data_IF_083347938466
#
_entry.id   IF_083347938466
#
_cell.length_a   1.000
_cell.length_b   1.000
_cell.length_c   1.000
_cell.angle_alpha   90.00
_cell.angle_beta   90.00
_cell.angle_gamma   90.00
#
_symmetry.space_group_name_H-M   'P 1'
#
loop_
_entity.id
_entity.type
_entity.pdbx_description
1 polymer ?
#
# COMPACT_ATOMS: atom_id res chain seq x y z
N UNK A 1 32.39 12.70 2.85
CA UNK A 1 30.70 12.77 3.68
C UNK A 1 30.15 11.50 2.46
N UNK A 2 29.70 10.31 2.98
CA UNK A 2 28.99 9.41 1.55
C UNK A 2 27.68 9.07 1.92
N UNK A 3 26.62 9.58 0.98
CA UNK A 3 25.53 9.71 1.43
C UNK A 3 25.05 8.53 1.46
N UNK A 4 24.02 8.03 2.62
CA UNK A 4 23.14 6.59 3.07
C UNK A 4 21.94 6.98 1.74
N UNK A 5 22.26 5.32 1.31
CA UNK A 5 21.22 5.32 0.12
C UNK A 5 19.97 4.09 1.37
N UNK A 6 19.33 4.81 1.33
CA UNK A 6 17.76 4.29 2.58
C UNK A 6 16.91 3.79 0.97
N UNK A 7 17.23 2.18 1.28
CA UNK A 7 16.44 1.78 0.48
C UNK A 7 14.99 1.71 0.79
N UNK A 8 14.11 2.29 0.20
CA UNK A 8 12.83 2.26 0.20
C UNK A 8 12.23 0.63 0.48
N UNK A 9 11.83 0.04 1.23
CA UNK A 9 11.87 -1.68 1.84
C UNK A 9 10.30 -1.31 1.38
N UNK A 10 9.40 -1.59 0.05
CA UNK A 10 8.36 -2.31 -0.34
C UNK A 10 8.06 -3.50 0.30
N UNK A 11 7.08 -3.69 0.85
CA UNK A 11 6.49 -4.55 1.56
C UNK A 11 6.38 -6.05 1.16
N UNK A 12 6.08 -5.85 -0.05
CA UNK A 12 5.61 -6.87 -1.54
C UNK A 12 5.78 -7.28 -2.64
N UNK A 13 7.10 -6.93 -2.21
CA UNK A 13 8.61 -7.60 -3.49
C UNK A 13 9.19 -8.55 -3.21
N UNK A 14 9.46 -9.23 -3.14
CA UNK A 14 10.06 -10.58 -2.56
C UNK A 14 9.47 -12.00 -3.13
N UNK A 15 9.04 -12.29 -4.64
CA UNK A 15 9.10 -13.09 -5.58
C UNK A 15 10.49 -14.35 -5.17
N UNK A 16 10.57 -15.52 -4.69
CA UNK A 16 11.10 -16.01 -4.17
C UNK A 16 10.88 -17.46 -5.12
N UNK A 17 11.55 -17.95 -6.46
CA UNK A 17 11.54 -19.03 -7.29
C UNK A 17 12.77 -19.68 -6.72
N UNK A 18 12.08 -20.99 -6.06
CA UNK A 18 12.84 -22.31 -5.73
C UNK A 18 12.34 -22.46 -4.36
N UNK A 19 11.57 -23.92 -4.56
CA UNK A 19 12.26 -25.34 -3.93
C UNK A 19 10.79 -26.09 -3.49
N UNK A 20 10.69 -26.79 -4.55
CA UNK A 20 10.06 -28.07 -4.34
C UNK A 20 10.83 -29.09 -3.55
N UNK A 21 9.98 -29.97 -2.97
CA UNK A 21 10.17 -31.35 -1.97
C UNK A 21 11.24 -31.27 -0.94
N UNK A 22 10.28 -31.37 0.28
CA UNK A 22 10.56 -32.64 1.16
C UNK A 22 9.89 -32.38 1.93
N UNK A 23 8.31 -33.65 2.17
CA UNK A 23 7.54 -34.30 2.47
C UNK A 23 8.21 -35.24 3.75
N UNK A 24 7.87 -35.46 4.74
CA UNK A 24 7.70 -36.22 5.81
C UNK A 24 8.14 -36.18 7.01
N UNK A 25 7.39 -35.30 8.02
CA UNK A 25 7.76 -36.02 9.38
C UNK A 25 6.64 -35.39 9.77
N UNK A 26 5.94 -36.43 11.02
CA UNK A 26 4.55 -36.18 11.60
C UNK A 26 4.41 -35.17 12.49
N UNK A 27 3.24 -35.24 12.74
CA UNK A 27 2.54 -33.59 13.43
C UNK A 27 2.58 -34.56 15.24
N UNK A 28 3.37 -33.99 15.60
CA UNK A 28 3.22 -34.38 17.60
C UNK A 28 2.17 -33.61 18.29
N UNK A 29 1.58 -33.76 18.70
CA UNK A 29 0.40 -33.44 19.74
C UNK A 29 -0.82 -32.42 19.92
N UNK A 30 -1.76 -33.05 19.44
CA UNK A 30 -3.24 -32.13 20.39
C UNK A 30 -2.76 -32.67 21.80
N UNK A 31 -2.22 -30.97 22.43
CA UNK A 31 -2.44 -31.24 24.23
C UNK A 31 -4.08 -30.81 23.95
N UNK A 32 -4.75 -31.63 25.14
CA UNK A 32 -6.13 -31.69 25.41
C UNK A 32 -5.83 -30.56 26.59
N UNK A 33 -6.80 -29.97 26.57
CA UNK A 33 -7.29 -28.97 27.55
C UNK A 33 -7.37 -29.58 29.27
N UNK A 34 -6.16 -29.23 29.77
CA UNK A 34 -6.33 -29.33 31.22
C UNK A 34 -7.14 -28.55 32.36
N UNK A 35 -7.33 -28.50 33.27
CA UNK A 35 -8.60 -28.62 34.32
C UNK A 35 -8.09 -27.09 34.75
N UNK A 36 -8.98 -25.90 35.10
CA UNK A 36 -8.91 -25.01 35.75
C UNK A 36 -8.46 -24.88 37.04
N UNK A 37 -6.68 -24.59 36.84
CA UNK A 37 -6.01 -23.90 37.94
C UNK A 37 -6.64 -22.56 38.73
N UNK A 38 -5.61 -22.45 39.91
CA UNK A 38 -6.68 -21.38 40.75
C UNK A 38 -6.30 -20.18 40.59
N UNK A 39 -7.01 -18.76 40.97
CA UNK A 39 -6.68 -17.55 40.64
C UNK A 39 -5.15 -17.44 40.44
N UNK A 40 -4.62 -17.30 39.58
CA UNK A 40 -2.98 -16.38 39.65
C UNK A 40 -3.26 -15.21 40.01
N UNK A 41 -2.10 -14.78 41.22
CA UNK A 41 -1.77 -13.76 41.66
C UNK A 41 -1.48 -12.92 40.16
N UNK A 42 -1.91 -12.17 40.16
CA UNK A 42 -1.52 -10.80 39.14
C UNK A 42 -0.46 -9.96 39.92
N UNK A 43 0.71 -10.46 39.24
CA UNK A 43 1.33 -9.34 39.54
C UNK A 43 1.14 -8.00 39.35
N UNK A 44 1.29 -6.80 40.46
CA UNK A 44 0.92 -5.37 39.73
C UNK A 44 2.06 -5.16 39.02
N UNK A 45 2.08 -5.25 37.27
CA UNK A 45 2.72 -4.57 36.25
C UNK A 45 2.62 -3.07 36.58
N UNK A 46 3.73 -2.24 36.86
CA UNK A 46 3.94 -0.89 37.19
C UNK A 46 3.15 -0.22 35.56
N UNK A 47 2.30 0.96 35.61
CA UNK A 47 1.81 1.42 34.56
C UNK A 47 3.05 2.34 33.50
N UNK A 48 4.00 2.64 34.49
CA UNK A 48 4.94 3.18 33.85
C UNK A 48 5.96 2.57 33.01
N UNK A 49 6.08 1.20 33.48
CA UNK A 49 6.56 0.41 32.14
C UNK A 49 5.42 -0.35 31.21
N UNK A 50 4.70 -0.07 31.56
CA UNK A 50 3.86 -0.42 30.15
C UNK A 50 3.54 0.17 29.06
N UNK A 51 3.05 1.91 29.41
CA UNK A 51 2.46 2.71 28.77
C UNK A 51 3.71 3.01 27.36
N UNK A 52 5.25 2.83 27.56
CA UNK A 52 5.79 3.50 26.52
C UNK A 52 5.83 2.41 25.31
N UNK A 53 5.78 1.35 25.96
CA UNK A 53 5.73 -0.19 24.81
C UNK A 53 4.49 0.23 24.37
N UNK A 54 3.15 0.30 24.83
CA UNK A 54 1.92 0.13 24.41
C UNK A 54 1.88 1.53 23.58
N UNK A 55 2.22 2.91 23.88
CA UNK A 55 2.60 3.66 22.57
C UNK A 55 3.21 3.49 21.57
N UNK A 56 4.57 3.14 21.52
CA UNK A 56 5.71 2.66 20.79
C UNK A 56 5.11 1.83 19.64
N UNK A 57 4.06 0.45 19.62
CA UNK A 57 3.72 -0.29 19.71
C UNK A 57 2.05 0.22 18.21
N UNK A 58 2.03 1.37 19.19
CA UNK A 58 0.61 1.68 18.36
C UNK A 58 0.99 2.92 17.16
N UNK A 59 2.38 3.85 17.62
CA UNK A 59 3.18 4.66 16.75
C UNK A 59 3.41 3.28 15.28
N UNK A 60 3.67 2.07 15.70
CA UNK A 60 4.39 1.50 14.76
C UNK A 60 3.09 1.31 13.68
N UNK A 61 2.26 1.31 13.89
CA UNK A 61 1.06 1.34 13.10
C UNK A 61 0.99 2.06 12.09
N UNK A 62 1.16 3.11 12.13
CA UNK A 62 1.14 4.64 11.28
C UNK A 62 2.63 4.74 10.47
N UNK A 63 3.84 4.34 11.44
CA UNK A 63 4.83 4.12 10.34
C UNK A 63 5.57 2.85 10.63
N UNK A 64 5.58 2.07 9.54
CA UNK A 64 6.68 0.72 10.20
C UNK A 64 7.71 1.01 10.47
N UNK A 65 8.34 2.11 10.21
CA UNK A 65 9.82 2.14 10.82
C UNK A 65 9.99 1.99 12.24
N UNK A 66 8.72 3.01 12.76
CA UNK A 66 8.50 2.30 14.42
C UNK A 66 8.67 1.35 14.94
N UNK A 67 8.18 0.20 14.26
CA UNK A 67 8.42 -1.19 14.79
C UNK A 67 9.86 -1.31 15.54
N UNK A 68 10.89 -0.93 15.08
CA UNK A 68 12.26 -1.09 15.40
C UNK A 68 12.20 -0.43 17.13
N UNK A 69 11.42 0.45 16.89
CA UNK A 69 11.72 1.46 18.32
C UNK A 69 11.20 0.49 19.54
N UNK A 70 9.61 0.19 19.08
CA UNK A 70 8.63 -0.63 19.75
C UNK A 70 9.72 -2.44 20.65
N UNK A 71 10.31 -2.55 19.63
CA UNK A 71 11.02 -4.10 20.02
C UNK A 71 12.26 -3.52 20.21
N UNK A 72 12.73 -2.80 20.48
CA UNK A 72 14.10 -2.16 21.43
C UNK A 72 13.49 -2.14 22.77
N UNK A 73 12.43 -1.16 23.09
CA UNK A 73 11.84 -0.87 23.87
C UNK A 73 11.80 -2.24 24.79
N UNK A 74 10.75 -3.17 23.96
CA UNK A 74 11.06 -4.23 24.76
C UNK A 74 12.07 -5.07 24.80
N UNK A 75 12.87 -5.40 24.24
CA UNK A 75 14.48 -6.22 24.23
C UNK A 75 15.10 -5.35 25.71
N UNK A 76 14.62 -4.03 25.65
CA UNK A 76 15.27 -3.44 27.13
C UNK A 76 14.49 -3.55 28.18
N UNK A 77 13.45 -3.43 28.00
CA UNK A 77 12.05 -3.99 29.31
C UNK A 77 12.51 -5.46 29.78
N UNK A 78 12.79 -6.68 28.85
CA UNK A 78 12.85 -7.88 28.77
C UNK A 78 14.16 -8.02 29.17
N UNK A 79 15.56 -7.11 29.47
CA UNK A 79 16.56 -7.65 29.59
C UNK A 79 17.16 -8.62 28.38
N UNK A 80 16.90 -7.98 27.02
CA UNK A 80 17.21 -9.38 26.21
C UNK A 80 18.30 -9.26 25.45
N UNK A 81 18.97 -10.03 24.74
CA UNK A 81 19.46 -9.70 23.74
C UNK A 81 19.21 -9.42 22.32
N UNK A 82 17.72 -10.53 21.92
CA UNK A 82 17.11 -9.61 20.89
C UNK A 82 15.45 -9.68 21.13
N UNK A 83 14.41 -8.79 20.08
CA UNK A 83 13.37 -8.85 20.40
C UNK A 83 13.19 -8.65 18.42
N UNK A 84 12.29 -9.79 18.05
CA UNK A 84 11.99 -10.18 16.59
C UNK A 84 10.65 -10.22 16.76
N UNK A 85 9.98 -9.70 14.99
CA UNK A 85 8.64 -9.87 14.82
C UNK A 85 9.21 -10.57 13.74
N UNK A 86 8.26 -11.65 13.19
CA UNK A 86 7.99 -12.73 12.03
C UNK A 86 7.42 -12.60 11.26
N UNK A 87 7.15 -12.08 10.26
CA UNK A 87 6.44 -12.01 9.09
C UNK A 87 5.99 -13.83 8.24
N UNK A 88 4.92 -14.61 8.74
CA UNK A 88 4.68 -15.48 7.47
C UNK A 88 3.63 -15.77 6.59
N UNK A 89 4.19 -15.49 5.25
CA UNK A 89 2.53 -16.08 4.61
C UNK A 89 1.64 -16.83 4.89
N UNK A 90 0.43 -16.42 4.88
CA UNK A 90 -1.17 -17.06 4.97
C UNK A 90 -1.00 -18.64 4.77
N UNK A 91 -0.28 -19.65 3.71
CA UNK A 91 0.28 -20.06 3.16
C UNK A 91 1.60 -20.80 4.00
N UNK A 92 1.65 -20.54 4.82
CA UNK A 92 2.83 -21.63 5.60
C UNK A 92 3.78 -21.99 5.72
N UNK A 93 4.64 -21.85 4.03
CA UNK A 93 5.75 -22.44 4.31
C UNK A 93 6.92 -21.38 4.65
N UNK A 94 6.96 -20.39 4.40
CA UNK A 94 8.17 -19.65 4.01
C UNK A 94 8.06 -17.91 5.54
N UNK A 95 9.06 -18.07 5.70
CA UNK A 95 9.19 -16.93 6.42
C UNK A 95 9.41 -15.78 5.40
N UNK A 96 8.42 -14.88 5.54
CA UNK A 96 8.63 -13.82 4.37
C UNK A 96 9.39 -12.49 4.70
N UNK A 97 9.57 -12.08 5.94
CA UNK A 97 10.45 -11.25 6.35
C UNK A 97 10.68 -11.10 8.03
N UNK A 98 11.39 -11.10 8.73
CA UNK A 98 11.82 -10.62 9.79
C UNK A 98 12.34 -9.03 10.27
N UNK A 99 11.85 -8.31 11.13
CA UNK A 99 12.36 -7.09 11.69
C UNK A 99 13.11 -7.34 13.29
N UNK A 100 14.42 -7.05 13.63
CA UNK A 100 14.61 -7.32 14.34
C UNK A 100 15.12 -6.06 15.38
N UNK A 101 15.33 -5.95 16.89
CA UNK A 101 16.09 -5.29 17.47
C UNK A 101 17.21 -6.25 18.45
N UNK A 102 18.67 -5.48 18.24
CA UNK A 102 19.69 -6.48 18.34
C UNK A 102 20.66 -5.80 19.67
N UNK A 103 20.21 -4.13 20.03
CA UNK A 103 20.57 -4.04 21.43
C UNK A 103 22.20 -3.40 20.37
N UNK A 104 22.30 -3.00 19.36
CA UNK A 104 23.81 -2.30 18.79
C UNK A 104 24.48 -3.62 18.43
N UNK A 105 24.29 -4.74 18.37
CA UNK A 105 25.04 -5.74 17.78
C UNK A 105 24.91 -6.01 16.71
N UNK A 106 26.35 -5.72 15.89
CA UNK A 106 26.89 -5.93 14.27
C UNK A 106 26.37 -6.70 13.69
N UNK A 107 26.69 -8.41 14.07
CA UNK A 107 26.07 -9.19 13.69
C UNK A 107 24.78 -10.29 13.68
N UNK A 108 24.41 -10.13 13.07
CA UNK A 108 22.91 -10.94 12.76
C UNK A 108 23.12 -11.89 11.74
N UNK A 109 23.48 -12.94 12.03
CA UNK A 109 23.32 -14.39 11.63
C UNK A 109 21.92 -14.52 10.93
N UNK A 110 21.41 -14.59 9.86
CA UNK A 110 19.94 -14.55 8.91
C UNK A 110 19.16 -15.55 9.68
N UNK A 111 18.27 -15.53 10.13
CA UNK A 111 17.16 -16.19 10.75
C UNK A 111 16.34 -17.14 9.88
N UNK A 112 16.19 -16.73 8.41
CA UNK A 112 15.68 -18.13 6.91
C UNK A 112 16.42 -19.22 6.87
N UNK A 113 17.11 -19.44 7.03
CA UNK A 113 18.00 -20.87 6.81
C UNK A 113 17.61 -21.99 8.44
N UNK A 114 17.62 -20.96 9.54
CA UNK A 114 17.00 -22.00 10.55
C UNK A 114 15.68 -21.95 10.71
N UNK A 115 14.99 -20.94 10.38
CA UNK A 115 13.32 -20.83 10.28
C UNK A 115 12.24 -22.10 10.45
N UNK A 116 12.99 -23.47 9.89
CA UNK A 116 12.65 -24.76 9.74
C UNK A 116 12.38 -25.59 10.95
N UNK A 117 13.39 -25.07 11.37
CA UNK A 117 13.88 -25.63 13.05
C UNK A 117 13.35 -25.03 13.85
N UNK A 118 12.76 -23.76 14.07
CA UNK A 118 12.73 -22.92 15.25
C UNK A 118 11.43 -24.22 15.67
N UNK A 119 11.17 -24.34 17.31
CA UNK A 119 10.41 -24.99 18.12
C UNK A 119 9.26 -24.72 18.47
N UNK A 120 9.19 -23.45 17.99
CA UNK A 120 8.00 -22.54 18.10
C UNK A 120 7.00 -22.71 16.17
N UNK A 121 7.51 -23.27 15.97
CA UNK A 121 6.65 -23.96 14.62
C UNK A 121 4.97 -24.69 15.17
N UNK A 122 4.11 -24.00 14.54
CA UNK A 122 2.44 -24.42 14.88
C UNK A 122 2.41 -24.24 16.19
N UNK A 123 2.57 -23.09 17.22
CA UNK A 123 2.10 -22.96 18.34
C UNK A 123 0.98 -22.28 19.03
N UNK A 124 0.36 -22.75 19.43
CA UNK A 124 -1.53 -21.87 19.73
C UNK A 124 -1.09 -20.34 19.38
N UNK A 125 -1.98 -20.07 18.53
CA UNK A 125 -1.74 -18.64 18.32
C UNK A 125 -2.69 -17.75 19.60
N UNK A 126 -1.86 -16.49 20.13
CA UNK A 126 -2.58 -15.62 21.02
C UNK A 126 -2.26 -15.96 22.21
N UNK A 127 -1.09 -17.00 22.62
CA UNK A 127 -1.12 -17.65 23.68
C UNK A 127 1.07 -17.59 23.73
N UNK A 128 1.01 -16.75 24.71
CA UNK A 128 2.43 -16.71 25.45
C UNK A 128 3.39 -18.02 25.86
N UNK A 129 4.56 -18.67 25.01
CA UNK A 129 5.26 -19.59 25.27
C UNK A 129 6.77 -19.30 25.89
N UNK A 130 7.26 -19.90 26.61
CA UNK A 130 8.57 -20.07 27.19
C UNK A 130 9.12 -21.26 26.46
N UNK A 131 10.47 -21.53 26.56
CA UNK A 131 11.61 -22.24 26.14
C UNK A 131 10.71 -23.70 26.56
N UNK A 132 11.21 -23.65 27.96
CA UNK A 132 10.41 -25.02 28.25
C UNK A 132 9.11 -25.38 28.63
N UNK A 133 8.10 -24.63 27.76
CA UNK A 133 7.23 -24.65 27.77
C UNK A 133 6.04 -25.53 26.27
N UNK A 134 7.70 -25.83 25.94
CA UNK A 134 7.83 -26.01 24.40
C UNK A 134 8.73 -27.65 24.30
N UNK A 135 9.63 -27.63 24.99
CA UNK A 135 10.79 -29.14 25.30
C UNK A 135 11.66 -28.50 26.38
N UNK A 136 11.85 -29.90 26.83
CA UNK A 136 13.24 -29.86 27.92
C UNK A 136 14.50 -28.99 27.55
N UNK A 137 15.36 -28.79 28.67
CA UNK A 137 16.55 -28.22 28.69
C UNK A 137 17.53 -29.33 27.61
N UNK A 138 17.63 -30.44 28.17
CA UNK A 138 18.41 -31.13 27.14
C UNK A 138 17.59 -31.53 25.65
N UNK A 139 16.58 -31.72 25.56
CA UNK A 139 16.78 -31.85 23.90
C UNK A 139 16.27 -30.06 23.68
N UNK A 140 16.57 -28.92 24.26
CA UNK A 140 17.27 -28.00 23.57
C UNK A 140 18.38 -27.90 23.17
N UNK A 141 19.62 -28.04 24.24
CA UNK A 141 20.47 -28.28 23.61
C UNK A 141 21.21 -29.25 22.84
N UNK A 142 20.35 -30.16 22.52
CA UNK A 142 20.47 -31.28 21.34
C UNK A 142 19.97 -31.02 20.13
N UNK A 143 18.94 -30.08 20.05
CA UNK A 143 18.58 -29.36 18.82
C UNK A 143 19.18 -29.04 18.12
N UNK A 144 19.01 -28.74 16.60
CA UNK A 144 19.78 -28.46 15.33
C UNK A 144 19.24 -26.90 15.65
N UNK A 145 18.10 -26.43 15.77
CA UNK A 145 18.07 -24.96 16.22
C UNK A 145 19.16 -23.99 17.29
N UNK A 146 19.27 -24.81 17.96
CA UNK A 146 20.34 -24.29 18.94
C UNK A 146 21.72 -24.46 18.73
N UNK A 147 22.10 -25.89 18.07
CA UNK A 147 23.09 -25.99 17.82
C UNK A 147 24.08 -25.19 16.49
N UNK A 148 23.25 -25.08 15.62
CA UNK A 148 23.79 -24.59 14.61
C UNK A 148 23.22 -22.85 14.33
N UNK A 149 22.59 -22.45 15.19
CA UNK A 149 22.15 -21.48 15.05
C UNK A 149 22.11 -20.35 16.37
N UNK A 150 21.35 -20.87 17.29
CA UNK A 150 21.05 -19.99 18.36
C UNK A 150 22.14 -19.26 19.53
N UNK A 151 22.97 -20.80 19.55
CA UNK A 151 24.61 -20.64 20.57
C UNK A 151 25.40 -19.67 19.86
N UNK A 152 25.78 -19.60 18.59
CA UNK A 152 26.01 -18.76 18.02
C UNK A 152 26.22 -17.28 18.32
N UNK A 153 24.48 -16.96 18.79
CA UNK A 153 24.12 -15.80 18.71
C UNK A 153 24.04 -15.52 20.02
N UNK A 154 24.65 -16.35 21.29
CA UNK A 154 24.22 -16.05 22.10
C UNK A 154 22.48 -16.05 22.97
N UNK A 155 22.11 -16.77 22.40
CA UNK A 155 20.73 -17.29 22.11
C UNK A 155 20.46 -18.46 23.18
N UNK A 156 19.65 -18.76 24.63
CA UNK A 156 19.57 -19.41 25.69
C UNK A 156 18.00 -19.26 26.07
N UNK A 157 17.55 -18.31 26.25
CA UNK A 157 15.89 -18.66 26.46
C UNK A 157 15.00 -17.62 25.74
N UNK A 158 14.12 -18.51 25.40
CA UNK A 158 13.12 -18.06 24.34
C UNK A 158 11.80 -17.59 24.90
N UNK A 159 11.29 -16.52 24.46
CA UNK A 159 9.96 -16.33 25.08
C UNK A 159 9.36 -16.29 23.63
N UNK A 160 7.80 -16.50 23.23
CA UNK A 160 7.09 -16.58 22.17
C UNK A 160 5.40 -16.36 21.92
N UNK A 161 4.94 -16.03 21.30
CA UNK A 161 4.03 -16.19 20.72
C UNK A 161 3.90 -15.64 19.63
N UNK A 162 2.61 -16.56 19.05
CA UNK A 162 2.46 -16.40 17.29
C UNK A 162 0.95 -15.83 17.71
N UNK A 163 0.62 -14.71 16.50
CA UNK A 163 -0.65 -13.95 16.81
C UNK A 163 -1.20 -14.23 15.13
N UNK A 164 -2.43 -14.86 14.87
CA UNK A 164 -3.18 -14.34 14.03
C UNK A 164 -3.77 -13.44 13.59
N UNK A 165 -3.90 -12.50 12.42
CA UNK A 165 -4.59 -11.44 12.25
C UNK A 165 -6.03 -12.00 11.28
N UNK A 166 -6.84 -11.08 10.94
CA UNK A 166 -8.17 -11.27 10.55
C UNK A 166 -7.95 -11.58 9.11
N UNK A 167 -7.10 -11.21 8.15
CA UNK A 167 -6.63 -11.96 7.06
C UNK A 167 -6.23 -12.82 6.36
N UNK A 168 -5.68 -13.79 7.76
CA UNK A 168 -4.98 -14.99 7.71
C UNK A 168 -3.70 -14.76 8.05
N UNK A 169 -2.64 -13.45 7.97
CA UNK A 169 -1.53 -13.90 8.09
C UNK A 169 -1.08 -14.07 9.61
N UNK A 170 0.41 -14.92 9.82
CA UNK A 170 0.37 -14.96 10.80
C UNK A 170 1.85 -14.47 11.26
N UNK A 171 1.76 -13.58 12.23
CA UNK A 171 2.94 -13.05 13.04
C UNK A 171 3.51 -13.80 14.29
N UNK A 172 5.28 -14.08 14.04
CA UNK A 172 5.75 -14.78 15.48
C UNK A 172 6.38 -13.76 16.39
N UNK A 173 6.46 -13.12 17.10
CA UNK A 173 7.35 -12.18 17.78
C UNK A 173 7.75 -12.94 18.95
N UNK A 174 8.80 -12.89 19.16
CA UNK A 174 9.97 -13.38 20.04
C UNK A 174 10.72 -12.46 20.38
N UNK A 175 11.37 -12.81 21.71
CA UNK A 175 12.08 -11.81 22.74
C UNK A 175 13.30 -13.11 23.20
N UNK A 176 14.04 -12.69 22.82
CA UNK A 176 15.24 -14.05 23.23
C UNK A 176 16.59 -13.07 24.75
N UNK A 177 16.78 -14.07 25.70
CA UNK A 177 17.63 -13.64 26.48
C UNK A 177 19.25 -14.52 26.01
N UNK A 178 19.72 -14.05 26.85
CA UNK A 178 21.35 -14.85 26.62
C UNK A 178 21.31 -15.64 28.27
N UNK A 179 22.59 -16.53 28.57
CA UNK A 179 22.13 -17.54 29.89
C UNK A 179 22.86 -16.81 31.06
N UNK A 180 23.39 -15.52 30.89
CA UNK A 180 24.03 -14.59 31.90
C UNK A 180 22.37 -14.10 32.28
N UNK A 181 21.24 -13.91 31.29
CA UNK A 181 20.44 -12.99 31.90
C UNK A 181 19.33 -13.75 32.61
N UNK A 182 19.36 -15.13 32.83
CA UNK A 182 18.41 -16.32 33.31
C UNK A 182 17.48 -16.23 32.81
N UNK A 183 16.64 -17.48 33.35
CA UNK A 183 15.18 -17.61 32.31
C UNK A 183 13.90 -15.88 32.95
N UNK A 184 12.89 -16.14 31.57
CA UNK A 184 11.98 -15.09 31.72
C UNK A 184 11.05 -15.77 33.12
N UNK A 185 11.05 -14.17 33.92
CA UNK A 185 10.13 -14.42 35.35
C UNK A 185 8.71 -14.71 34.64
N UNK A 186 7.60 -14.81 35.36
CA UNK A 186 6.16 -14.37 35.67
C UNK A 186 5.96 -13.01 34.77
N UNK A 187 6.65 -11.77 35.80
CA UNK A 187 6.35 -10.53 35.46
C UNK A 187 6.68 -10.03 33.67
N UNK A 188 7.70 -10.89 33.21
CA UNK A 188 8.19 -10.68 31.66
C UNK A 188 6.76 -11.26 30.72
N UNK A 189 6.48 -12.80 31.49
CA UNK A 189 5.65 -13.10 30.49
C UNK A 189 3.91 -12.51 30.76
N UNK A 190 3.68 -11.82 31.58
CA UNK A 190 2.73 -10.62 31.98
C UNK A 190 2.88 -9.63 31.20
N UNK A 191 3.81 -9.13 31.56
CA UNK A 191 4.34 -7.67 29.90
C UNK A 191 3.63 -8.33 28.48
N UNK A 192 3.91 -9.54 28.12
CA UNK A 192 3.86 -9.76 27.17
C UNK A 192 2.29 -10.50 27.02
N UNK A 193 2.02 -10.96 27.81
CA UNK A 193 0.53 -10.98 27.72
C UNK A 193 -0.46 -10.19 27.46
N UNK A 194 -0.14 -8.97 28.41
CA UNK A 194 -0.67 -7.58 28.11
C UNK A 194 -0.61 -6.99 27.09
N UNK A 195 0.52 -7.20 26.50
CA UNK A 195 1.11 -6.55 25.03
C UNK A 195 0.45 -7.42 23.99
N UNK A 196 -0.05 -8.78 23.74
CA UNK A 196 -0.48 -9.21 22.92
C UNK A 196 -1.93 -8.96 22.21
N UNK A 197 -3.19 -8.99 22.96
CA UNK A 197 -4.12 -8.16 22.17
C UNK A 197 -3.59 -6.84 21.63
N UNK A 198 -3.02 -5.91 21.81
CA UNK A 198 -2.82 -4.56 21.32
C UNK A 198 -2.09 -4.98 20.14
N UNK A 199 -1.05 -5.83 20.24
CA UNK A 199 -0.16 -6.48 18.96
C UNK A 199 -1.64 -7.10 18.12
N UNK A 200 -2.20 -7.35 18.13
CA UNK A 200 -3.33 -8.02 17.27
C UNK A 200 -4.20 -6.66 16.27
N UNK A 201 -4.20 -6.11 17.30
CA UNK A 201 -4.96 -4.50 16.96
C UNK A 201 -4.37 -3.85 16.25
N UNK A 202 -2.89 -3.72 16.49
CA UNK A 202 -2.50 -3.04 15.63
C UNK A 202 -1.51 -3.45 14.10
N UNK A 203 -1.60 -4.92 14.26
CA UNK A 203 -1.21 -5.61 13.04
C UNK A 203 -2.31 -5.37 11.91
N UNK A 204 -3.81 -5.56 12.75
CA UNK A 204 -5.19 -5.54 12.18
C UNK A 204 -5.35 -3.94 10.98
N UNK A 205 -4.99 -3.02 12.33
CA UNK A 205 -4.94 -1.43 11.50
C UNK A 205 -4.03 -1.47 10.99
N UNK A 206 -2.59 -1.79 10.65
CA UNK A 206 -1.69 -1.65 9.77
C UNK A 206 -1.92 -2.18 8.38
N UNK A 207 -2.68 -3.56 8.33
CA UNK A 207 -3.13 -4.05 7.17
C UNK A 207 -4.13 -3.43 6.47
N UNK A 208 -5.03 -2.77 7.37
CA UNK A 208 -6.48 -1.90 6.86
C UNK A 208 -5.68 -0.43 6.66
N UNK A 209 -5.15 -0.12 6.87
CA UNK A 209 -4.59 1.56 6.36
C UNK A 209 -3.73 1.01 5.38
N UNK A 210 -3.44 0.03 5.40
CA UNK A 210 -2.31 -0.44 4.06
C UNK A 210 -3.15 -0.94 2.89
N UNK A 211 -4.29 -1.50 3.00
CA UNK A 211 -5.48 -2.14 1.75
C UNK A 211 -5.97 -1.01 1.12
N UNK A 212 -6.02 0.00 2.26
CA UNK A 212 -6.58 1.17 1.42
C UNK A 212 -5.96 2.29 0.58
N UNK A 213 -4.80 2.19 1.46
CA UNK A 213 -3.81 3.16 0.98
C UNK A 213 -3.21 2.57 -0.48
N UNK A 214 -3.69 1.43 -0.69
CA UNK A 214 -3.15 0.20 -2.35
C UNK A 214 -4.82 0.52 -3.20
N UNK A 215 -5.68 0.56 -2.53
CA UNK A 215 -7.00 0.73 -3.29
C UNK A 215 -6.96 2.00 -3.64
N UNK A 216 -7.08 3.27 -3.00
CA UNK A 216 -6.87 4.75 -3.32
C UNK A 216 -5.68 4.80 -4.37
N UNK A 217 -4.25 4.68 -4.21
CA UNK A 217 -3.35 4.66 -5.49
C UNK A 217 -4.09 3.85 -6.63
N UNK A 218 -4.54 2.91 -6.68
CA UNK A 218 -5.41 2.14 -8.03
C UNK A 218 -6.21 3.01 -8.55
N UNK A 219 -7.07 3.62 -7.38
CA UNK A 219 -8.09 4.42 -8.41
C UNK A 219 -7.36 5.91 -8.86
N UNK A 220 -5.81 6.21 -7.86
CA UNK A 220 -5.69 7.36 -8.54
C UNK A 220 -5.14 7.48 -9.76
N UNK A 221 -4.03 6.02 -10.45
CA UNK A 221 -4.12 5.54 -11.08
C UNK A 221 -4.31 5.60 -12.58
N UNK A 222 -5.66 4.88 -12.23
CA UNK A 222 -7.15 4.65 -13.08
C UNK A 222 -7.72 5.97 -13.61
N UNK A 223 -7.89 7.01 -12.48
CA UNK A 223 -8.20 8.53 -13.05
C UNK A 223 -7.26 8.98 -13.88
N UNK A 224 -5.92 8.90 -13.65
CA UNK A 224 -4.90 9.46 -14.18
C UNK A 224 -4.87 8.99 -15.53
N UNK A 225 -4.94 7.66 -15.92
CA UNK A 225 -5.00 7.04 -17.20
C UNK A 225 -5.98 7.76 -18.15
N UNK A 226 -7.03 7.81 -17.18
CA UNK A 226 -8.00 7.91 -18.56
C UNK A 226 -8.02 10.45 -18.48
N UNK A 227 -6.71 10.41 -18.25
CA UNK A 227 -5.89 12.14 -18.14
C UNK A 227 -6.95 13.13 -17.43
N UNK A 228 -7.79 12.38 -15.97
CA UNK A 228 -8.31 13.54 -15.16
C UNK A 228 -7.17 14.04 -14.03
N UNK A 229 -7.08 14.75 -13.96
CA UNK A 229 -6.62 15.90 -12.97
C UNK A 229 -6.89 15.30 -11.80
N UNK A 230 -7.10 15.06 -10.64
CA UNK A 230 -8.00 15.50 -9.14
C UNK A 230 -7.21 15.87 -8.49
N UNK A 231 -7.60 17.00 -8.13
CA UNK A 231 -7.21 17.92 -6.78
C UNK A 231 -8.44 17.79 -5.73
N UNK A 232 -8.04 17.47 -4.60
CA UNK A 232 -8.29 17.51 -3.32
C UNK A 232 -7.89 18.91 -2.63
N UNK A 233 -9.10 19.57 -2.09
CA UNK A 233 -8.86 21.10 -1.00
C UNK A 233 -9.52 20.73 -0.18
N UNK A 234 -8.96 21.53 1.21
CA UNK A 234 -8.98 21.53 2.47
C UNK A 234 -10.56 22.28 2.47
N UNK A 235 -11.16 23.13 4.01
CA UNK A 235 -11.89 23.33 4.13
C UNK A 235 -11.27 25.37 4.27
N UNK A 236 -10.42 24.87 4.13
CA UNK A 236 -10.22 26.39 3.41
C UNK A 236 -9.37 27.10 2.30
N UNK A 237 -9.60 25.88 1.39
CA UNK A 237 -9.39 25.86 0.08
C UNK A 237 -7.98 25.99 0.14
N UNK A 238 -6.92 25.00 0.65
CA UNK A 238 -5.70 24.60 0.62
C UNK A 238 -6.03 23.32 0.25
N UNK A 239 -4.95 22.84 -0.47
CA UNK A 239 -4.98 21.24 -1.34
C UNK A 239 -3.80 20.60 -0.71
N UNK A 240 -5.22 19.62 -0.17
CA UNK A 240 -4.67 18.54 0.57
C UNK A 240 -3.86 17.35 0.05
N UNK A 241 -4.29 17.16 -1.19
CA UNK A 241 -3.87 16.12 -2.17
C UNK A 241 -4.18 16.30 -3.73
N UNK A 242 -3.42 15.68 -4.72
CA UNK A 242 -3.52 15.73 -5.92
C UNK A 242 -3.00 14.16 -6.69
N UNK A 243 -3.77 13.73 -7.59
CA UNK A 243 -3.18 12.74 -8.58
C UNK A 243 -2.43 13.07 -9.51
N UNK A 244 -1.42 11.85 -9.59
CA UNK A 244 -0.38 11.77 -10.63
C UNK A 244 -0.42 13.20 -12.29
N UNK A 245 -1.75 12.80 -12.76
CA UNK A 245 -1.91 13.31 -13.81
C UNK A 245 -2.55 15.09 -13.18
N UNK A 246 -3.19 15.49 -12.34
CA UNK A 246 -3.46 16.96 -11.97
C UNK A 246 -1.68 17.34 -11.06
N UNK A 247 -0.69 16.66 -10.90
CA UNK A 247 0.50 16.81 -10.44
C UNK A 247 1.25 17.72 -11.24
N UNK A 248 1.07 16.40 -12.51
CA UNK A 248 1.53 16.84 -14.20
C UNK A 248 1.04 18.39 -14.60
N UNK A 249 -0.07 18.32 -15.10
CA UNK A 249 -0.82 19.79 -14.80
C UNK A 249 -0.16 20.88 -14.19
N UNK A 250 -0.56 21.00 -12.95
CA UNK A 250 0.01 21.76 -12.02
C UNK A 250 1.38 22.23 -12.13
N UNK A 251 2.55 21.54 -12.47
CA UNK A 251 3.78 21.42 -12.43
C UNK A 251 3.92 22.52 -13.19
N UNK A 252 3.51 21.84 -14.85
CA UNK A 252 3.54 22.75 -16.23
C UNK A 252 3.10 24.31 -15.74
N UNK A 253 2.16 24.45 -15.01
CA UNK A 253 1.79 26.19 -15.02
C UNK A 253 0.77 27.01 -16.38
N UNK A 254 0.32 26.32 -17.01
CA UNK A 254 -0.12 26.39 -18.39
C UNK A 254 -1.48 27.07 -17.87
N UNK A 255 -2.03 28.16 -17.48
CA UNK A 255 -2.82 28.49 -17.20
C UNK A 255 -3.20 28.48 -15.78
N UNK A 256 -3.11 27.24 -15.15
CA UNK A 256 -3.64 27.01 -13.71
C UNK A 256 -2.27 26.00 -12.80
N UNK A 257 -2.11 26.66 -11.75
CA UNK A 257 -0.49 26.39 -11.02
C UNK A 257 -1.33 26.37 -9.31
N UNK A 258 -0.51 25.81 -8.58
CA UNK A 258 -0.61 25.78 -7.33
C UNK A 258 0.21 27.35 -6.42
N UNK A 259 -0.28 27.82 -5.77
CA UNK A 259 0.34 29.46 -4.83
C UNK A 259 -0.65 29.13 -3.76
N UNK A 260 0.26 29.49 -2.70
CA UNK A 260 0.60 29.52 -1.30
C UNK A 260 -0.41 28.60 -0.70
N UNK A 261 -0.56 26.87 -1.30
CA UNK A 261 -1.38 26.03 -1.24
C UNK A 261 -2.61 25.98 -1.89
N UNK A 262 -3.35 26.54 -2.42
CA UNK A 262 -4.33 26.66 -3.35
C UNK A 262 -4.45 26.34 -4.66
N UNK A 263 -4.75 26.41 -5.48
CA UNK A 263 -5.29 26.51 -6.64
C UNK A 263 -5.27 28.15 -7.11
N UNK A 264 -5.01 28.38 -8.01
CA UNK A 264 -4.74 29.90 -8.81
C UNK A 264 -4.52 29.82 -10.72
N UNK A 265 -5.51 30.15 -10.99
CA UNK A 265 -5.65 30.47 -12.53
C UNK A 265 -4.81 31.36 -12.50
N UNK A 266 -3.75 31.42 -14.05
CA UNK A 266 -3.00 32.65 -14.37
C UNK A 266 -3.76 33.97 -14.90
N UNK A 267 -5.03 33.50 -15.37
CA UNK A 267 -5.43 34.79 -15.85
C UNK A 267 -6.25 35.79 -15.14
N UNK A 268 -6.87 37.15 -14.55
CA UNK A 268 -7.28 37.36 -13.30
C UNK A 268 -8.96 36.92 -13.40
N UNK A 269 -9.65 36.79 -14.75
CA UNK A 269 -10.87 36.69 -14.73
C UNK A 269 -11.19 35.38 -14.32
N UNK A 270 -10.69 34.28 -15.39
CA UNK A 270 -10.45 32.84 -14.66
C UNK A 270 -10.41 32.59 -13.08
N UNK A 271 -9.11 33.02 -12.98
CA UNK A 271 -8.81 32.97 -10.79
C UNK A 271 -10.13 33.49 -10.47
N UNK A 272 -10.65 34.31 -10.76
CA UNK A 272 -12.06 34.93 -10.05
C UNK A 272 -13.00 34.21 -9.76
N UNK A 273 -13.25 33.35 -11.14
CA UNK A 273 -14.51 32.58 -11.41
C UNK A 273 -13.87 31.30 -10.80
N UNK A 274 -12.92 30.78 -10.99
CA UNK A 274 -12.09 29.37 -10.15
C UNK A 274 -12.59 29.74 -8.72
N UNK A 275 -12.04 30.84 -8.17
CA UNK A 275 -12.01 31.04 -6.45
C UNK A 275 -13.55 30.88 -5.81
N UNK A 276 -14.57 31.63 -6.94
CA UNK A 276 -15.71 31.55 -6.59
C UNK A 276 -16.37 30.73 -6.56
N UNK A 277 -16.27 29.09 -7.84
CA UNK A 277 -16.69 27.90 -7.78
C UNK A 277 -15.75 27.77 -5.96
N UNK A 278 -14.82 27.55 -5.97
CA UNK A 278 -13.96 26.73 -4.83
C UNK A 278 -14.85 27.63 -3.44
N UNK A 279 -15.25 28.91 -3.43
CA UNK A 279 -15.92 29.40 -2.08
C UNK A 279 -17.66 28.71 -2.07
N UNK A 280 -18.14 29.06 -3.14
CA UNK A 280 -19.22 28.78 -3.26
C UNK A 280 -19.61 26.66 -3.24
N UNK A 281 -18.45 25.92 -2.99
CA UNK A 281 -18.60 24.81 -3.14
C UNK A 281 -18.36 24.56 -1.93
N UNK A 282 -17.43 24.97 -0.93
CA UNK A 282 -16.78 25.03 0.36
C UNK A 282 -18.60 25.81 1.35
N UNK A 283 -18.98 26.59 1.07
CA UNK A 283 -20.37 27.11 1.84
C UNK A 283 -21.45 26.28 1.54
N UNK A 284 -21.62 25.62 0.27
CA UNK A 284 -22.79 24.76 -0.04
C UNK A 284 -23.32 23.59 0.92
N UNK A 285 -24.74 24.11 1.86
CA UNK A 285 -25.31 23.32 2.92
C UNK A 285 -25.33 21.98 2.13
N UNK A 286 -24.85 21.01 3.30
CA UNK A 286 -24.47 19.36 3.12
C UNK A 286 -25.94 18.78 3.35
N UNK A 287 -26.71 19.09 2.23
CA UNK A 287 -28.42 18.17 2.58
C UNK A 287 -28.25 17.27 1.72
N UNK A 288 -28.99 16.40 1.29
CA UNK A 288 -28.73 14.84 0.77
C UNK A 288 -29.34 14.58 -0.71
N UNK A 289 -29.30 16.46 -1.33
CA UNK A 289 -29.62 16.01 -3.04
C UNK A 289 -28.01 16.65 -3.46
N UNK A 290 -27.64 15.70 -4.51
CA UNK A 290 -26.50 15.85 -5.46
C UNK A 290 -25.94 16.95 -5.39
N UNK A 291 -24.87 16.80 -5.00
CA UNK A 291 -23.57 18.05 -5.02
C UNK A 291 -23.63 18.47 -6.37
N UNK A 292 -24.37 19.82 -6.94
CA UNK A 292 -24.42 20.22 -7.80
C UNK A 292 -22.48 20.53 -8.64
N UNK A 293 -22.36 19.93 -9.40
CA UNK A 293 -20.79 20.17 -9.90
C UNK A 293 -20.90 21.32 -11.22
N UNK A 294 -20.00 22.24 -11.14
CA UNK A 294 -20.15 23.32 -11.73
C UNK A 294 -18.71 23.52 -12.52
N UNK A 295 -18.99 24.03 -13.51
CA UNK A 295 -18.04 23.68 -14.95
C UNK A 295 -17.61 24.88 -14.86
N UNK A 296 -15.90 24.93 -15.47
CA UNK A 296 -15.81 25.91 -16.11
C UNK A 296 -14.18 25.84 -16.70
N UNK A 297 -14.49 26.51 -18.13
CA UNK A 297 -12.72 26.86 -19.12
C UNK A 297 -11.62 27.91 -18.50
N UNK A 298 -10.45 26.99 -18.28
CA UNK A 298 -9.37 27.89 -17.75
C UNK A 298 -8.37 28.08 -18.95
N UNK A 299 -7.89 29.30 -19.59
CA UNK A 299 -7.13 29.31 -20.64
C UNK A 299 -6.11 29.13 -20.50
N UNK A 300 -5.21 29.01 -21.56
CA UNK A 300 -3.96 28.20 -21.58
C UNK A 300 -3.05 29.40 -21.83
N UNK A 301 -1.56 29.78 -21.34
CA UNK A 301 -0.79 30.58 -21.73
C UNK A 301 -0.38 30.07 -23.16
N UNK A 302 -0.06 29.05 -23.40
CA UNK A 302 0.24 28.15 -24.64
C UNK A 302 -0.28 28.73 -25.62
N UNK A 303 -1.42 29.24 -25.72
CA UNK A 303 -2.49 29.41 -26.70
C UNK A 303 -3.36 27.67 -27.31
N UNK A 304 -2.98 26.81 -26.78
CA UNK A 304 -3.54 25.26 -26.75
C UNK A 304 -5.25 25.15 -26.29
N UNK A 305 -5.69 24.50 -26.77
CA UNK A 305 -7.37 24.52 -26.19
C UNK A 305 -7.38 24.39 -24.53
N UNK A 306 -8.56 25.26 -23.78
CA UNK A 306 -8.42 25.75 -22.66
C UNK A 306 -8.66 24.14 -21.56
N UNK A 307 -7.84 24.28 -20.40
CA UNK A 307 -8.18 23.52 -19.44
C UNK A 307 -9.96 23.08 -19.39
N UNK A 308 -10.64 22.22 -19.38
CA UNK A 308 -12.09 21.54 -18.82
C UNK A 308 -11.85 21.69 -17.08
N UNK A 309 -12.42 22.53 -16.52
CA UNK A 309 -12.22 22.41 -14.80
C UNK A 309 -13.66 22.30 -14.32
N UNK A 310 -14.08 21.18 -13.26
CA UNK A 310 -15.37 20.76 -12.62
C UNK A 310 -14.89 21.25 -11.37
N UNK A 311 -15.61 22.02 -10.38
CA UNK A 311 -15.53 21.77 -9.24
C UNK A 311 -16.96 21.16 -8.29
N UNK A 312 -16.79 20.34 -6.99
CA UNK A 312 -17.71 19.88 -6.49
C UNK A 312 -17.49 19.75 -4.93
N UNK A 313 -18.54 20.24 -4.57
CA UNK A 313 -18.54 19.50 -2.79
C UNK A 313 -17.87 17.68 -2.65
N UNK A 314 -17.30 17.81 -1.32
CA UNK A 314 -17.21 16.89 -0.71
C UNK A 314 -17.97 16.91 0.33
N UNK A 315 -19.44 15.67 0.64
CA UNK A 315 -20.08 15.40 2.14
C UNK A 315 -19.22 15.31 3.39
N UNK A 316 -18.81 15.47 4.36
CA UNK A 316 -18.22 15.09 5.22
C UNK A 316 -18.74 14.16 5.93
N UNK A 317 -18.12 13.27 6.49
CA UNK A 317 -18.15 12.35 7.17
C UNK A 317 -18.14 12.13 8.30
N UNK A 318 -19.05 11.94 9.44
CA UNK A 318 -19.84 12.30 10.42
C UNK A 318 -18.36 12.41 11.67
N UNK A 319 -17.25 11.78 11.32
CA UNK A 319 -16.23 11.51 12.22
C UNK A 319 -15.10 12.36 11.70
N UNK A 320 -14.62 13.15 10.60
CA UNK A 320 -14.00 14.05 10.01
C UNK A 320 -14.29 15.29 10.71
N UNK A 321 -13.48 15.74 11.69
CA UNK A 321 -13.42 17.30 12.48
C UNK A 321 -11.84 17.28 12.59
N UNK A 322 -11.61 18.62 11.69
CA UNK A 322 -10.12 19.21 11.44
C UNK A 322 -9.88 20.13 10.45
N UNK A 323 -8.69 20.86 10.90
CA UNK A 323 -8.53 22.04 9.76
C UNK A 323 -8.02 21.18 8.75
N UNK A 324 -7.86 20.15 8.14
CA UNK A 324 -7.29 19.39 6.55
C UNK A 324 -8.16 17.94 6.36
N UNK A 325 -9.80 19.06 6.40
CA UNK A 325 -10.79 17.92 5.90
C UNK A 325 -10.80 17.94 4.73
N UNK A 326 -10.65 16.82 3.78
CA UNK A 326 -11.53 17.12 2.35
C UNK A 326 -12.86 17.65 2.11
N UNK A 327 -12.95 18.35 1.72
CA UNK A 327 -14.22 19.75 1.31
C UNK A 327 -14.28 20.11 0.11
N UNK A 328 -13.67 19.95 -0.94
CA UNK A 328 -13.83 20.53 -2.65
C UNK A 328 -12.95 19.21 -3.46
N UNK A 329 -13.27 18.68 -4.66
CA UNK A 329 -12.85 17.98 -5.22
C UNK A 329 -12.85 19.06 -6.74
N UNK A 330 -11.80 19.29 -7.40
CA UNK A 330 -11.61 19.66 -8.58
C UNK A 330 -10.95 19.17 -9.65
N UNK A 331 -11.65 18.83 -10.52
CA UNK A 331 -11.56 17.95 -11.60
C UNK A 331 -10.77 18.56 -12.67
N UNK A 332 -10.00 18.57 -13.03
CA UNK A 332 -8.76 19.22 -14.64
C UNK A 332 -9.14 18.15 -15.45
N UNK A 333 -9.27 18.48 -16.86
CA UNK A 333 -9.00 17.75 -18.26
C UNK A 333 -8.26 18.68 -18.65
N UNK A 334 -7.55 17.97 -19.97
CA UNK A 334 -7.07 18.22 -21.22
C UNK A 334 -7.70 18.07 -21.99
N UNK A 335 -8.07 18.84 -22.42
CA UNK A 335 -9.09 18.29 -24.21
C UNK A 335 -8.48 18.49 -25.26
N UNK A 336 -6.74 18.44 -25.42
CA UNK A 336 -5.95 18.22 -26.13
C UNK A 336 -5.16 17.21 -26.02
N UNK A 337 -5.07 16.79 -25.16
CA UNK A 337 -4.24 15.49 -24.37
C UNK A 337 -4.22 13.92 -26.11
N UNK A 338 -3.75 13.72 -26.77
CA UNK A 338 -3.52 12.57 -27.56
C UNK A 338 -3.62 11.40 -26.95
N UNK A 339 -4.18 11.08 -26.51
CA UNK A 339 -4.22 9.68 -26.19
C UNK A 339 -3.82 8.50 -26.80
N UNK A 340 -2.70 7.87 -26.24
CA UNK A 340 -2.11 6.62 -27.04
C UNK A 340 -2.46 5.41 -25.94
N UNK A 341 -3.55 4.72 -26.84
CA UNK A 341 -4.03 3.56 -25.72
C UNK A 341 -2.93 2.16 -26.14
N UNK A 342 -2.66 1.82 -25.20
CA UNK A 342 -1.56 0.75 -25.07
C UNK A 342 -2.02 -0.37 -26.28
N UNK A 343 -0.80 -0.54 -27.23
CA UNK A 343 -1.16 -1.15 -28.33
C UNK A 343 -1.36 -2.56 -28.83
N UNK A 344 -0.84 -2.85 -27.19
CA UNK A 344 -1.05 -4.44 -27.20
C UNK A 344 -2.81 -4.82 -26.63
N UNK A 345 -2.96 -3.92 -25.70
CA UNK A 345 -4.12 -4.25 -25.03
C UNK A 345 -5.02 -4.31 -26.31
N UNK A 346 -5.10 -2.85 -27.00
CA UNK A 346 -5.55 -2.53 -28.19
C UNK A 346 -5.90 -3.53 -28.79
N UNK A 347 -4.82 -4.26 -29.50
CA UNK A 347 -5.11 -5.63 -30.23
C UNK A 347 -5.38 -6.19 -29.76
N UNK A 348 -5.16 -7.27 -28.73
CA UNK A 348 -6.04 -8.17 -27.71
C UNK A 348 -7.79 -8.01 -27.61
N UNK A 349 -8.09 -6.22 -27.17
CA UNK A 349 -9.54 -6.65 -27.21
C UNK A 349 -10.33 -6.51 -28.14
N UNK A 350 -9.49 -5.65 -28.94
CA UNK A 350 -10.50 -5.26 -30.69
C UNK A 350 -9.74 -6.47 -32.12
N UNK A 351 -8.89 -7.29 -31.74
CA UNK A 351 -8.35 -8.04 -32.53
C UNK A 351 -7.36 -7.69 -33.80
N UNK A 352 -7.16 -6.55 -33.78
CA UNK A 352 -6.35 -5.77 -34.26
C UNK A 352 -4.95 -6.52 -34.55
N UNK A 353 -4.42 -5.94 -35.95
CA UNK A 353 -3.04 -5.99 -36.50
C UNK A 353 -2.44 -4.84 -35.99
N UNK A 354 -0.88 -4.73 -35.53
CA UNK A 354 -0.38 -3.78 -35.08
C UNK A 354 -0.22 -2.92 -36.25
N UNK A 355 -0.09 -2.50 -37.40
CA UNK A 355 -0.77 -1.88 -39.00
C UNK A 355 -2.28 -1.28 -37.96
N UNK A 356 -2.98 -1.89 -38.17
CA UNK A 356 -4.69 -1.08 -38.10
C UNK A 356 -4.84 -0.75 -36.91
N UNK A 357 -3.79 -0.98 -35.63
CA UNK A 357 -4.59 -0.57 -34.08
C UNK A 357 -3.76 0.91 -34.49
N UNK A 358 -2.08 0.73 -35.40
CA UNK A 358 -1.68 2.21 -35.57
C UNK A 358 -2.60 3.48 -36.39
N UNK A 359 -3.54 2.59 -37.51
CA UNK A 359 -4.38 3.45 -38.24
C UNK A 359 -5.62 3.46 -37.46
N UNK A 360 -6.35 2.90 -36.38
CA UNK A 360 -7.28 3.47 -35.65
C UNK A 360 -6.93 4.48 -34.13
N UNK A 361 -5.69 4.34 -33.93
CA UNK A 361 -5.37 5.54 -32.83
C UNK A 361 -4.86 6.53 -33.41
N UNK A 362 -4.43 7.06 -34.63
CA UNK A 362 -4.89 7.62 -35.40
C UNK A 362 -5.96 8.34 -35.66
N UNK A 363 -6.67 7.75 -36.32
CA UNK A 363 -8.28 8.23 -36.16
C UNK A 363 -8.92 8.76 -34.90
N UNK A 364 -8.40 7.66 -33.48
CA UNK A 364 -9.26 8.40 -32.55
C UNK A 364 -8.12 9.63 -32.12
N UNK A 365 -7.20 10.26 -32.51
CA UNK A 365 -6.96 11.05 -32.08
C UNK A 365 -7.32 12.79 -33.33
N UNK A 366 -8.12 12.31 -33.80
CA UNK A 366 -8.84 13.02 -34.72
C UNK A 366 -7.93 13.31 -36.27
N UNK A 367 -7.18 12.35 -36.58
CA UNK A 367 -6.85 12.71 -37.76
C UNK A 367 -7.48 12.06 -38.64
N UNK A 368 -8.06 12.81 -40.38
CA UNK A 368 -8.75 12.34 -41.21
C UNK A 368 -8.02 10.86 -41.85
N UNK A 369 -8.29 10.52 -42.51
CA UNK A 369 -7.74 8.93 -42.77
C UNK A 369 -6.42 8.90 -44.00
N UNK A 370 -6.26 10.12 -44.27
CA UNK A 370 -5.64 10.72 -45.44
C UNK A 370 -4.01 10.94 -44.46
N UNK A 371 -4.57 11.95 -43.48
CA UNK A 371 -3.23 12.03 -43.05
C UNK A 371 -2.67 11.53 -41.44
N UNK A 372 -3.28 9.93 -41.30
CA UNK A 372 -3.13 9.02 -40.56
C UNK A 372 -2.34 8.01 -42.06
N UNK A 373 -2.56 7.98 -43.24
CA UNK A 373 -1.74 7.55 -44.43
C UNK A 373 -0.66 7.90 -44.35
N UNK A 374 -0.41 9.19 -44.24
CA UNK A 374 0.76 9.85 -44.61
C UNK A 374 1.53 10.29 -43.25
N UNK A 375 1.54 9.71 -41.80
CA UNK A 375 2.03 9.68 -40.74
C UNK A 375 2.38 8.24 -40.10
N UNK A 376 1.81 7.36 -41.38
CA UNK A 376 2.44 6.00 -40.91
C UNK A 376 3.13 5.78 -42.45
N UNK A 377 3.48 6.64 -43.22
CA UNK A 377 4.23 5.98 -44.58
C UNK A 377 3.70 5.21 -45.70
N UNK A 378 2.30 5.14 -45.49
CA UNK A 378 1.26 4.04 -46.38
C UNK A 378 0.79 5.18 -47.27
N UNK A 379 0.21 4.28 -48.71
CA UNK A 379 -0.64 4.41 -49.33
C UNK A 379 -2.25 4.76 -48.60
N UNK A 380 -2.80 6.15 -49.50
CA UNK A 380 -3.98 6.14 -49.15
C UNK A 380 -4.92 4.92 -49.07
N UNK A 381 -4.81 3.43 -50.55
CA UNK A 381 -5.48 2.52 -50.46
C UNK A 381 -5.10 1.46 -49.81
N UNK A 382 -4.39 1.31 -49.20
CA UNK A 382 -3.69 0.62 -48.39
C UNK A 382 -4.51 1.29 -46.91
N UNK A 383 -4.19 2.44 -46.26
CA UNK A 383 -4.94 2.80 -45.14
C UNK A 383 -6.74 2.71 -45.50
N UNK A 384 -7.15 2.68 -46.01
CA UNK A 384 -8.49 2.26 -46.73
C UNK A 384 -9.04 0.90 -46.39
N UNK A 385 -8.31 0.02 -46.97
CA UNK A 385 -8.23 -1.83 -46.32
C UNK A 385 -8.04 -1.99 -45.00
N UNK A 386 -6.73 -1.19 -44.20
CA UNK A 386 -6.92 -1.23 -42.92
C UNK A 386 -8.42 -0.87 -42.59
N UNK A 387 -8.81 0.28 -42.60
CA UNK A 387 -9.87 0.58 -42.06
C UNK A 387 -11.28 -0.06 -42.01
N UNK A 388 -11.41 -0.95 -43.47
CA UNK A 388 -12.70 -1.78 -43.88
C UNK A 388 -12.32 -3.09 -43.35
N UNK A 389 -10.68 -3.58 -42.64
CA UNK A 389 -10.64 -4.87 -41.97
C UNK A 389 -10.88 -4.05 -40.43
N UNK A 390 -10.69 -2.72 -39.73
CA UNK A 390 -11.19 -2.57 -38.73
C UNK A 390 -12.57 -2.45 -38.46
N UNK A 391 -13.10 -1.98 -39.30
CA UNK A 391 -15.12 -1.89 -39.51
C UNK A 391 -15.59 -3.79 -39.40
N UNK A 392 -15.14 -4.14 -40.35
CA UNK A 392 -15.41 -5.79 -39.92
C UNK A 392 -14.78 -6.74 -38.49
N UNK A 393 -13.86 -6.28 -37.78
CA UNK A 393 -13.27 -7.01 -36.97
C UNK A 393 -14.27 -6.40 -35.43
N UNK A 394 -14.33 -4.81 -35.64
CA UNK A 394 -14.89 -4.14 -34.48
C UNK A 394 -16.46 -4.24 -34.45
N UNK A 395 -16.89 -4.59 -35.59
CA UNK A 395 -18.20 -4.34 -36.09
C UNK A 395 -19.15 -3.08 -36.38
N UNK A 396 -18.10 -1.64 -36.10
CA UNK A 396 -18.76 -0.76 -36.57
C UNK A 396 -18.64 -0.50 -37.92
N UNK A 397 -19.69 0.62 -38.39
CA UNK A 397 -19.74 0.88 -39.51
C UNK A 397 -19.23 2.29 -40.43
N UNK A 398 -18.61 2.92 -39.34
CA UNK A 398 -18.28 4.61 -39.32
C UNK A 398 -17.58 5.02 -38.74
N UNK A 399 -16.30 5.44 -39.80
CA UNK A 399 -15.20 5.77 -38.57
C UNK A 399 -15.99 6.97 -37.59
N UNK A 400 -16.60 7.59 -37.05
CA UNK A 400 -17.03 8.83 -35.37
C UNK A 400 -17.80 7.04 -34.96
N UNK A 401 -18.04 6.00 -35.32
CA UNK A 401 -18.21 5.19 -34.25
C UNK A 401 -17.32 4.46 -34.13
N UNK A 402 -16.41 3.83 -34.93
CA UNK A 402 -14.71 3.61 -34.50
C UNK A 402 -13.95 4.47 -33.45
N UNK A 403 -13.72 5.83 -33.52
CA UNK A 403 -13.76 6.87 -32.74
C UNK A 403 -14.36 6.63 -30.89
N UNK A 404 -15.30 6.12 -31.36
CA UNK A 404 -16.69 6.49 -29.83
C UNK A 404 -16.08 5.54 -29.37
N UNK A 405 -16.30 4.19 -30.03
CA UNK A 405 -15.74 2.59 -29.39
C UNK A 405 -14.50 3.24 -28.78
N UNK A 406 -13.34 3.35 -29.51
CA UNK A 406 -12.15 3.83 -28.76
C UNK A 406 -11.86 4.38 -27.74
N UNK A 407 -12.78 6.06 -27.84
CA UNK A 407 -12.53 6.55 -26.53
C UNK A 407 -13.24 6.10 -25.00
N UNK A 408 -14.04 5.18 -25.83
CA UNK A 408 -14.83 4.51 -24.47
C UNK A 408 -14.62 2.95 -23.82
N UNK A 409 -13.28 2.73 -24.53
CA UNK A 409 -13.06 1.31 -24.41
C UNK A 409 -12.54 1.63 -23.11
N UNK A 410 -11.88 0.30 -22.41
CA UNK A 410 -11.33 -0.10 -21.61
C UNK A 410 -9.58 -0.20 -21.45
N UNK A 411 -9.38 -0.27 -23.01
CA UNK A 411 -8.11 -0.51 -23.67
C UNK A 411 -7.00 1.00 -22.70
N UNK A 412 -7.51 2.22 -22.26
CA UNK A 412 -7.44 3.27 -21.79
C UNK A 412 -6.61 2.77 -20.54
N UNK A 413 -7.06 1.67 -19.71
CA UNK A 413 -6.83 1.40 -18.47
C UNK A 413 -5.54 0.63 -18.19
N UNK A 414 -4.98 0.45 -19.34
CA UNK A 414 -3.85 -0.64 -19.60
C UNK A 414 -2.28 0.00 -19.90
N UNK A 415 -2.01 1.49 -19.41
CA UNK A 415 -0.99 2.04 -19.67
C UNK A 415 -0.06 1.92 -17.96
N UNK A 416 1.25 1.08 -18.69
CA UNK A 416 2.47 1.12 -17.53
C UNK A 416 3.63 1.60 -18.27
#
# INVERSE_FOLDING_TARGET
MPKSDYATFDFYNYRSDALQAVTGFPVPYAVEPEAASSPEQVSVISTEALSPLITALYESAMDPQNWRVFLELLRSSANGNYASLVVRDPHGENVGWVISATGGRSEVIPYDPYAQWSPFLGIVKDKVFTLLDVMTEAEWHSCRYYTDWCKGVDIEHILAVDVMTDNGCSYGWRVTRPAAAGAFESTHLDVVRMLVPHLKRVLNMQLNLHRDRQVISLYGRATAQLMMGVVILDQTGKMIEANPAATTILNVGDGIRVNNGGLEAVYANDNRRLQRLIRDALLSPKLESVSMAEGMSITRQSGQLNWGVVVQSISPDEWTEGKQRPSVAVFLRDTTGKAEPPVKLTQQLFHLTPAETAVATHLSNGMSLEEAADALGIKPNTARAHLRSIFSKTGVRRQTELVRLFLNSVAWLGNH
#
